data_IF_601709886726
#
_entry.id   IF_601709886726
#
_cell.length_a   1.000
_cell.length_b   1.000
_cell.length_c   1.000
_cell.angle_alpha   90.00
_cell.angle_beta   90.00
_cell.angle_gamma   90.00
#
_symmetry.space_group_name_H-M   'P 1'
#
loop_
_entity.id
_entity.type
_entity.pdbx_description
1 polymer ?
#
# COMPACT_ATOMS: atom_id res chain seq x y z
N UNK A 1 7.52 -24.18 -3.77
CA UNK A 1 7.93 -22.71 -3.90
C UNK A 1 7.13 -22.09 -3.22
N UNK A 2 7.71 -20.62 -2.16
CA UNK A 2 6.38 -19.93 -1.65
C UNK A 2 6.14 -19.27 -2.73
N UNK A 3 4.58 -18.71 -2.17
CA UNK A 3 3.83 -17.55 -3.08
C UNK A 3 4.83 -16.25 -2.93
N UNK A 4 4.93 -15.34 -4.03
CA UNK A 4 5.36 -14.63 -4.08
C UNK A 4 4.76 -13.48 -3.21
N UNK A 5 3.30 -13.46 -2.62
CA UNK A 5 2.52 -12.92 -1.87
C UNK A 5 2.82 -12.75 -0.79
N UNK A 6 3.25 -13.87 -0.27
CA UNK A 6 3.70 -14.65 1.01
C UNK A 6 5.09 -13.71 1.74
N UNK A 7 6.23 -13.42 0.60
CA UNK A 7 7.13 -12.52 1.00
C UNK A 7 7.04 -10.94 1.19
N UNK A 8 5.93 -11.21 0.14
CA UNK A 8 5.62 -9.50 0.02
C UNK A 8 4.96 -8.81 1.63
N UNK A 9 3.39 -9.79 1.90
CA UNK A 9 3.13 -9.30 2.95
C UNK A 9 4.15 -9.53 4.49
N UNK A 10 5.10 -10.42 4.14
CA UNK A 10 5.62 -10.52 5.68
C UNK A 10 6.71 -8.88 5.48
N UNK A 11 7.11 -9.03 4.75
CA UNK A 11 7.77 -7.74 4.28
C UNK A 11 7.53 -6.15 4.42
N UNK A 12 6.12 -5.96 4.62
CA UNK A 12 5.04 -4.95 4.39
C UNK A 12 4.66 -5.13 6.14
N UNK A 13 4.44 -6.52 6.85
CA UNK A 13 4.35 -6.23 8.23
C UNK A 13 5.57 -5.94 9.14
N UNK A 14 6.65 -6.33 8.80
CA UNK A 14 7.82 -5.72 9.16
C UNK A 14 8.24 -4.28 9.39
N UNK A 15 8.00 -3.79 8.19
CA UNK A 15 7.97 -2.20 7.39
C UNK A 15 7.47 -1.51 8.23
N UNK A 16 5.71 -1.54 8.12
CA UNK A 16 4.90 -1.04 8.89
C UNK A 16 4.51 -1.63 10.60
N UNK A 17 4.97 -2.38 11.01
CA UNK A 17 4.96 -2.86 12.35
C UNK A 17 3.69 -3.49 12.51
N UNK A 18 2.94 -3.95 11.30
CA UNK A 18 1.90 -4.64 11.71
C UNK A 18 1.64 -6.23 12.26
N UNK A 19 0.69 -6.09 12.81
CA UNK A 19 0.37 -7.70 13.25
C UNK A 19 -0.17 -8.95 12.60
N UNK A 20 -0.40 -10.34 12.93
CA UNK A 20 -0.49 -11.11 11.99
C UNK A 20 -2.17 -10.76 11.61
N UNK A 21 -3.50 -9.80 12.00
CA UNK A 21 -4.46 -10.00 11.73
C UNK A 21 -4.29 -8.95 10.47
N UNK A 22 -3.59 -8.02 10.07
CA UNK A 22 -3.00 -7.82 8.88
C UNK A 22 -3.01 -8.25 7.82
N UNK A 23 -3.84 -8.29 6.33
CA UNK A 23 -3.21 -8.56 4.94
C UNK A 23 -3.39 -8.29 3.84
N UNK A 24 -2.44 -8.54 2.86
CA UNK A 24 -2.03 -8.01 1.86
C UNK A 24 -3.39 -8.13 0.51
N UNK A 25 -3.43 -6.66 0.57
CA UNK A 25 -4.53 -6.31 0.07
C UNK A 25 -3.92 -6.17 -1.67
N UNK A 26 -2.84 -5.43 -1.85
CA UNK A 26 -2.44 -4.79 -3.54
C UNK A 26 -0.70 -4.78 -3.49
N UNK A 27 -0.85 -4.64 -4.71
CA UNK A 27 0.78 -4.65 -5.15
C UNK A 27 1.06 -3.87 -6.02
N UNK A 28 1.11 -2.78 -6.24
CA UNK A 28 1.73 -2.20 -7.23
C UNK A 28 2.88 -1.59 -7.95
N UNK A 29 3.67 -1.93 -8.85
CA UNK A 29 4.53 -1.22 -9.76
C UNK A 29 4.78 -0.39 -10.39
N UNK A 30 3.16 0.58 -10.29
CA UNK A 30 2.80 1.86 -10.94
C UNK A 30 2.08 2.63 -10.24
N UNK A 31 2.07 3.37 -9.91
CA UNK A 31 0.73 4.67 -9.12
C UNK A 31 0.10 5.31 -10.30
N UNK A 32 -1.11 6.06 -9.77
CA UNK A 32 -1.39 7.55 -10.93
C UNK A 32 -0.31 8.52 -10.69
N UNK A 33 0.05 9.13 -11.80
CA UNK A 33 -0.01 10.60 -11.67
C UNK A 33 -0.44 11.63 -10.95
N UNK A 34 0.13 12.04 -10.07
CA UNK A 34 -0.54 13.51 -8.95
C UNK A 34 -0.48 12.63 -7.68
N UNK A 35 -0.59 11.17 -7.44
CA UNK A 35 -0.61 10.85 -6.09
C UNK A 35 0.41 11.03 -5.27
N UNK A 36 1.41 11.25 -6.10
CA UNK A 36 2.83 11.98 -5.05
C UNK A 36 2.50 12.78 -3.95
N UNK A 37 1.95 14.33 -4.63
CA UNK A 37 1.23 15.15 -3.57
C UNK A 37 0.64 14.50 -2.58
N UNK A 38 -0.54 13.64 -2.73
CA UNK A 38 -1.32 12.99 -2.00
C UNK A 38 -0.29 11.89 -0.97
N UNK A 39 0.56 11.08 -1.52
CA UNK A 39 1.19 10.50 -0.54
C UNK A 39 2.05 11.22 0.45
N UNK A 40 3.06 12.37 -0.16
CA UNK A 40 3.50 13.10 0.69
C UNK A 40 3.10 14.10 1.54
N UNK A 41 1.52 14.49 1.42
CA UNK A 41 0.52 15.19 2.32
C UNK A 41 0.47 13.88 3.46
N UNK A 42 -0.09 12.92 2.58
CA UNK A 42 -0.23 11.65 3.49
C UNK A 42 0.37 10.74 4.71
N UNK A 43 1.95 11.00 4.54
CA UNK A 43 3.47 10.85 5.31
C UNK A 43 3.48 11.60 6.11
N UNK A 44 3.33 12.65 5.80
CA UNK A 44 3.52 13.73 6.92
C UNK A 44 2.63 14.09 8.26
N UNK A 45 0.95 13.32 8.01
CA UNK A 45 -0.13 13.38 9.42
C UNK A 45 -0.13 12.31 9.98
N UNK A 46 1.15 11.13 9.66
CA UNK A 46 1.30 9.96 10.46
C UNK A 46 0.04 9.11 10.76
N UNK A 47 -1.12 9.22 9.97
CA UNK A 47 -2.37 8.58 9.74
C UNK A 47 -2.59 8.48 8.38
N UNK A 48 -1.67 6.96 8.06
CA UNK A 48 -2.11 5.88 6.95
C UNK A 48 -3.02 5.36 7.31
N UNK A 49 -3.85 5.49 8.16
CA UNK A 49 -5.03 5.11 8.82
C UNK A 49 -6.23 5.65 8.04
N UNK A 50 -6.81 5.23 6.80
CA UNK A 50 -8.47 5.18 6.00
C UNK A 50 -8.53 4.74 5.18
N UNK A 51 -9.60 3.71 5.02
CA UNK A 51 -9.72 2.97 4.62
C UNK A 51 -10.90 3.85 2.73
N UNK A 52 -11.05 4.80 3.51
CA UNK A 52 -11.86 5.79 2.42
C UNK A 52 -10.72 6.61 1.88
N UNK A 53 -9.80 7.41 2.17
CA UNK A 53 -8.58 7.77 1.62
C UNK A 53 -8.31 7.54 0.32
N UNK A 54 -8.05 5.79 0.57
CA UNK A 54 -7.38 4.47 -0.92
C UNK A 54 -8.53 4.71 -1.70
N UNK A 55 -9.88 4.82 -1.72
CA UNK A 55 -11.08 4.54 -2.61
C UNK A 55 -11.05 6.31 -3.70
N UNK A 56 -10.52 6.67 -3.23
CA UNK A 56 -10.04 7.90 -4.37
C UNK A 56 -8.93 7.50 -5.56
N UNK A 57 -8.71 6.39 -5.36
CA UNK A 57 -7.45 6.06 -6.05
C UNK A 57 -7.84 5.35 -7.22
N UNK A 58 -8.97 4.32 -7.39
CA UNK A 58 -9.91 4.60 -8.28
C UNK A 58 -10.14 5.42 -9.53
N UNK A 59 -8.73 5.75 -9.58
CA UNK A 59 -8.80 6.89 -10.94
C UNK A 59 -8.34 6.10 -12.47
N UNK A 60 -9.80 5.05 -12.72
CA UNK A 60 -9.86 4.79 -14.13
C UNK A 60 -9.25 5.98 -15.33
N UNK A 61 -8.48 6.06 -15.78
CA UNK A 61 -8.13 6.50 -16.80
C UNK A 61 -6.37 8.02 -16.31
N UNK A 62 -6.30 7.66 -15.05
CA UNK A 62 -5.54 8.67 -14.91
C UNK A 62 -4.07 7.73 -15.13
N UNK A 63 -2.91 8.77 -16.02
CA UNK A 63 -1.67 8.60 -16.65
C UNK A 63 -0.89 7.63 -15.36
N UNK A 64 -0.37 6.70 -15.72
CA UNK A 64 0.65 5.89 -14.86
C UNK A 64 1.94 6.58 -14.57
N UNK A 65 2.41 6.85 -13.61
CA UNK A 65 3.99 6.26 -13.24
C UNK A 65 4.35 5.23 -12.61
N UNK A 66 5.61 4.71 -13.11
CA UNK A 66 6.31 3.70 -13.21
C UNK A 66 7.21 4.09 -12.08
N UNK A 67 6.95 2.93 -10.97
CA UNK A 67 8.35 3.14 -9.76
C UNK A 67 9.82 2.50 -10.63
N UNK A 68 10.32 3.02 -9.62
CA UNK A 68 11.98 2.77 -10.32
C UNK A 68 11.74 1.02 -10.37
N UNK A 69 12.67 0.59 -10.96
CA UNK A 69 12.54 -0.79 -11.09
C UNK A 69 12.81 -1.26 -9.40
N UNK A 70 12.26 -2.25 -9.04
CA UNK A 70 12.14 -3.03 -7.95
C UNK A 70 11.38 -2.14 -6.81
N UNK A 71 11.33 -1.32 -6.98
CA UNK A 71 10.19 -0.51 -5.98
C UNK A 71 8.72 -0.88 -6.29
N UNK A 72 7.83 -1.35 -4.86
CA UNK A 72 6.74 -1.89 -4.85
C UNK A 72 6.17 -0.70 -4.64
N UNK A 73 4.81 -0.56 -4.30
CA UNK A 73 3.96 -0.01 -3.66
C UNK A 73 2.80 -0.87 -3.02
N UNK A 74 2.79 -1.49 -1.62
CA UNK A 74 1.86 -2.39 -1.15
C UNK A 74 1.14 -1.94 0.03
N UNK A 75 0.03 -2.28 -0.40
CA UNK A 75 -1.48 -2.04 0.55
C UNK A 75 -1.68 -3.25 1.64
N UNK A 76 -1.90 -3.08 2.88
CA UNK A 76 -2.44 -3.76 3.65
C UNK A 76 -3.57 -3.50 4.18
N UNK A 77 -4.46 -4.85 4.77
CA UNK A 77 -5.93 -4.34 5.14
C UNK A 77 -6.14 -4.99 6.31
N UNK A 78 -6.66 -4.62 7.19
CA UNK A 78 -7.40 -5.33 8.91
C UNK A 78 -8.99 -4.79 8.86
N UNK A 79 -9.87 -5.97 9.00
CA UNK A 79 -11.01 -5.63 9.48
C UNK A 79 -10.80 -6.28 11.03
N UNK A 80 -11.89 -4.75 11.17
CA UNK A 80 -11.79 -4.25 12.64
C UNK A 80 -12.83 -3.80 12.94
N UNK A 81 -14.04 -4.76 13.81
CA UNK A 81 -15.96 -4.44 14.10
C UNK A 81 -16.36 -3.72 13.07
N UNK A 82 -15.89 -4.22 11.95
CA UNK A 82 -17.01 -4.05 10.65
C UNK A 82 -16.31 -3.23 9.86
N UNK A 83 -15.43 -2.22 10.27
CA UNK A 83 -14.84 -1.40 9.65
C UNK A 83 -13.55 -2.08 9.29
N UNK A 84 -12.84 -1.44 8.24
CA UNK A 84 -11.37 -1.23 7.02
C UNK A 84 -10.61 -0.85 7.06
N UNK A 85 -8.93 -1.00 7.77
CA UNK A 85 -8.10 0.02 8.24
C UNK A 85 -7.51 -0.50 6.85
N UNK A 86 -6.70 0.38 6.22
CA UNK A 86 -5.50 0.16 4.96
C UNK A 86 -4.52 0.91 5.34
N UNK A 87 -3.28 -0.26 5.06
CA UNK A 87 -2.16 0.87 5.29
C UNK A 87 -1.20 0.50 4.44
N UNK A 88 -0.20 1.37 3.56
CA UNK A 88 0.57 1.34 2.69
C UNK A 88 2.19 1.77 3.31
N UNK A 89 2.84 0.82 2.16
CA UNK A 89 4.11 1.56 1.77
C UNK A 89 5.42 0.85 1.08
N UNK A 90 6.27 1.20 0.83
CA UNK A 90 7.29 1.15 -0.38
C UNK A 90 7.98 0.45 -0.18
N UNK A 91 8.06 -1.31 -1.00
CA UNK A 91 8.88 -2.63 -0.60
C UNK A 91 10.48 -2.43 -1.72
N UNK A 92 11.59 -2.74 -1.58
CA UNK A 92 12.15 -2.63 -2.18
C UNK A 92 12.97 -4.19 -2.69
N UNK A 93 12.32 -4.64 -3.85
CA UNK A 93 12.30 -5.71 -4.35
C UNK A 93 13.28 -6.18 -5.13
N UNK A 94 14.60 -7.12 -5.25
CA UNK A 94 15.60 -7.43 -5.71
C UNK A 94 15.48 -8.21 -6.87
#
# INVERSE_FOLDING_TARGET
MAHPSANYEYLAREQLKLGIDWSLESIAAAVPVGIEDQIDRLESDDELDDGARWRGLEVSGAPMAWLPKGLVLITMRKRDDGEIKTKACFIQVQ
#
